data_IF_909908568474
#
_entry.id   IF_909908568474
#
_cell.length_a   1.000
_cell.length_b   1.000
_cell.length_c   1.000
_cell.angle_alpha   90.00
_cell.angle_beta   90.00
_cell.angle_gamma   90.00
#
_symmetry.space_group_name_H-M   'P 1'
#
loop_
_entity.id
_entity.type
_entity.pdbx_description
1 polymer ?
#
# COMPACT_ATOMS: atom_id res chain seq x y z
N UNK A 1 -7.00 1.02 16.64
CA UNK A 1 -5.95 0.10 16.97
C UNK A 1 -5.56 -0.61 16.06
N UNK A 2 -6.37 -1.35 15.45
CA UNK A 2 -6.44 -2.06 13.80
C UNK A 2 -5.51 -1.31 12.88
N UNK A 3 -6.01 -0.45 12.26
CA UNK A 3 -5.01 0.31 11.30
C UNK A 3 -3.35 0.41 11.45
N UNK A 4 -3.03 0.58 13.00
CA UNK A 4 -1.66 1.01 13.51
C UNK A 4 -0.62 -0.75 13.46
N UNK A 5 -1.76 -1.52 13.83
CA UNK A 5 -1.26 -3.19 13.42
C UNK A 5 -1.22 -3.66 12.31
N UNK A 6 -2.21 -3.62 11.50
CA UNK A 6 -2.04 -3.94 10.04
C UNK A 6 -0.73 -2.92 9.57
N UNK A 7 -0.85 -1.70 9.55
CA UNK A 7 0.49 -0.94 9.39
C UNK A 7 2.08 -1.14 9.79
N UNK A 8 1.91 -1.72 10.72
CA UNK A 8 3.09 -2.46 11.38
C UNK A 8 3.64 -3.74 10.89
N UNK A 9 2.69 -4.54 10.68
CA UNK A 9 2.68 -6.00 9.56
C UNK A 9 3.13 -5.73 8.48
N UNK A 10 2.95 -4.87 7.95
CA UNK A 10 3.81 -4.47 6.91
C UNK A 10 4.73 -4.11 6.52
N UNK A 11 5.28 -3.03 7.68
CA UNK A 11 6.53 -2.62 7.95
C UNK A 11 7.67 -3.69 8.35
N UNK A 12 7.38 -4.24 9.75
CA UNK A 12 8.19 -5.34 9.62
C UNK A 12 8.40 -6.29 9.11
N UNK A 13 7.41 -6.90 8.26
CA UNK A 13 7.51 -7.80 7.31
C UNK A 13 8.94 -7.64 5.74
N UNK A 14 9.01 -5.68 5.88
CA UNK A 14 10.14 -5.47 4.46
C UNK A 14 11.10 -5.39 5.29
N UNK A 15 10.96 -4.65 6.80
CA UNK A 15 12.79 -4.52 7.16
C UNK A 15 13.34 -6.11 7.97
N UNK A 16 11.98 -7.43 7.93
CA UNK A 16 12.88 -8.59 7.81
C UNK A 16 13.10 -8.78 6.40
N UNK A 17 12.48 -8.72 5.32
CA UNK A 17 13.29 -9.32 3.87
C UNK A 17 14.48 -8.55 3.84
N UNK A 18 14.40 -7.32 4.12
CA UNK A 18 15.81 -6.62 4.13
C UNK A 18 16.78 -7.14 5.00
N UNK A 19 16.92 -7.47 6.27
CA UNK A 19 17.49 -7.85 7.06
C UNK A 19 18.27 -9.93 6.70
N UNK A 20 17.30 -10.30 5.88
CA UNK A 20 17.36 -11.50 5.35
C UNK A 20 18.00 -11.58 3.97
N UNK A 21 18.73 -10.17 3.58
CA UNK A 21 18.64 -10.02 2.16
C UNK A 21 18.07 -10.19 0.99
N UNK A 22 17.28 -10.21 1.09
CA UNK A 22 16.07 -10.71 -0.06
C UNK A 22 16.00 -9.06 -0.56
N UNK A 23 15.55 -9.92 -2.30
CA UNK A 23 15.59 -8.72 -3.36
C UNK A 23 14.48 -8.46 -3.46
N UNK A 24 13.24 -9.83 -3.12
CA UNK A 24 11.87 -8.91 -3.36
C UNK A 24 10.83 -9.79 -2.30
N UNK A 25 9.76 -9.03 -2.09
CA UNK A 25 8.50 -9.57 -1.60
C UNK A 25 7.31 -9.47 -2.10
N UNK A 26 6.66 -10.87 -1.90
CA UNK A 26 4.97 -10.97 -2.41
C UNK A 26 4.08 -10.68 -0.82
N UNK A 27 3.49 -9.84 -0.92
CA UNK A 27 2.01 -9.77 0.07
C UNK A 27 0.82 -10.04 -0.47
N UNK A 28 -0.10 -10.91 0.30
CA UNK A 28 -1.32 -10.97 -0.03
C UNK A 28 -2.30 -9.47 0.56
N UNK A 29 -3.72 -9.56 0.15
CA UNK A 29 -4.19 -8.27 1.05
C UNK A 29 -4.22 -8.90 2.85
N UNK A 30 -3.52 -8.50 3.16
CA UNK A 30 -3.46 -8.58 4.50
C UNK A 30 -4.89 -7.96 5.43
N UNK A 31 -5.57 -8.93 6.11
CA UNK A 31 -7.00 -8.55 6.99
C UNK A 31 -7.93 -8.35 6.10
N UNK A 32 -8.00 -8.46 5.15
CA UNK A 32 -9.54 -8.17 3.84
C UNK A 32 -10.47 -9.65 3.85
N UNK A 33 -9.29 -10.73 4.45
CA UNK A 33 -10.64 -11.90 4.03
C UNK A 33 -11.11 -12.20 5.77
N UNK A 34 -11.01 -13.25 6.67
CA UNK A 34 -11.93 -13.79 7.93
C UNK A 34 -11.92 -11.85 8.60
N UNK A 35 -10.93 -11.79 8.79
CA UNK A 35 -10.52 -10.43 9.80
C UNK A 35 -11.61 -9.07 9.00
N UNK A 36 -12.03 -9.37 8.11
CA UNK A 36 -13.48 -8.48 7.57
C UNK A 36 -12.71 -6.86 7.85
N UNK A 37 -11.46 -6.46 7.71
CA UNK A 37 -11.06 -5.03 8.01
C UNK A 37 -11.38 -4.47 6.43
N UNK A 38 -12.15 -2.62 6.14
CA UNK A 38 -12.18 -2.47 5.07
C UNK A 38 -11.21 -2.58 4.15
N UNK A 39 -11.28 -3.01 2.81
CA UNK A 39 -11.01 -3.61 1.87
C UNK A 39 -9.96 -2.25 1.41
N UNK A 40 -10.61 -0.59 1.21
CA UNK A 40 -10.22 0.48 0.98
C UNK A 40 -9.27 0.89 1.41
N UNK A 41 -9.66 0.83 3.02
CA UNK A 41 -8.12 1.30 3.86
C UNK A 41 -7.26 0.66 4.07
N UNK A 42 -7.46 -0.93 4.23
CA UNK A 42 -6.31 -1.96 4.10
C UNK A 42 -5.54 -1.48 2.69
N UNK A 43 -5.59 -1.56 1.86
CA UNK A 43 -5.10 -1.15 0.24
C UNK A 43 -4.13 0.21 0.62
N UNK A 44 -4.88 1.21 1.41
CA UNK A 44 -3.96 2.23 1.24
C UNK A 44 -3.24 2.30 2.81
N UNK A 45 -3.29 1.57 3.42
CA UNK A 45 -2.16 1.59 4.60
C UNK A 45 -1.08 0.56 3.55
N UNK A 46 -1.21 -0.69 2.85
CA UNK A 46 -0.63 -1.47 2.35
C UNK A 46 0.60 -0.80 1.78
N UNK A 47 -0.47 -0.17 0.76
CA UNK A 47 0.62 0.69 -0.58
C UNK A 47 1.56 1.96 0.09
N UNK A 48 0.98 2.78 1.12
CA UNK A 48 1.32 3.57 1.88
C UNK A 48 2.59 2.89 2.62
N UNK A 49 2.54 1.90 3.36
CA UNK A 49 3.60 1.57 4.06
C UNK A 49 4.91 1.00 2.89
N UNK A 50 4.18 0.44 1.96
CA UNK A 50 5.34 -0.17 0.93
C UNK A 50 6.07 1.12 0.41
N UNK A 51 5.40 2.12 -0.04
CA UNK A 51 5.68 2.82 -0.78
C UNK A 51 6.90 4.07 0.02
N UNK A 52 6.25 4.39 1.31
CA UNK A 52 7.41 5.07 1.98
C UNK A 52 8.91 4.20 2.66
N UNK A 53 8.60 2.77 2.16
CA UNK A 53 9.87 1.73 2.66
C UNK A 53 10.67 2.07 1.23
N UNK A 54 9.91 2.28 0.39
CA UNK A 54 10.82 1.97 -1.05
C UNK A 54 11.39 3.25 -1.26
N UNK A 55 11.00 4.11 -0.54
CA UNK A 55 11.80 5.83 -0.62
C UNK A 55 12.84 6.04 0.03
N UNK A 56 12.73 4.85 1.30
CA UNK A 56 13.90 5.11 2.26
C UNK A 56 14.94 3.90 2.38
N UNK A 57 14.70 2.69 1.73
CA UNK A 57 15.31 1.62 0.89
C UNK A 57 15.48 1.36 0.00
N UNK A 58 16.14 1.44 -0.97
CA UNK A 58 16.82 0.44 -2.01
C UNK A 58 17.27 -0.95 -2.38
N UNK A 59 17.30 -1.70 -1.20
CA UNK A 59 17.73 -2.97 -1.15
C UNK A 59 17.04 -3.83 -1.87
N UNK A 60 15.78 -3.64 -1.39
CA UNK A 60 14.57 -4.12 -2.25
C UNK A 60 13.82 -3.71 -3.54
N UNK A 61 14.25 -4.76 -5.06
CA UNK A 61 13.96 -4.52 -6.11
C UNK A 61 12.62 -4.73 -6.72
N UNK A 62 11.70 -5.27 -5.80
CA UNK A 62 10.44 -5.51 -5.86
C UNK A 62 9.47 -5.63 -5.07
N UNK A 63 8.62 -5.22 -4.63
CA UNK A 63 7.43 -5.19 -3.94
C UNK A 63 5.98 -6.10 -4.72
N UNK A 64 5.57 -6.51 -4.39
CA UNK A 64 4.38 -7.19 -5.42
C UNK A 64 3.28 -7.45 -4.06
N UNK A 65 1.81 -7.16 -4.67
CA UNK A 65 1.07 -6.99 -3.94
C UNK A 65 -0.01 -8.48 -5.09
N UNK A 66 -0.19 -9.70 -4.05
CA UNK A 66 -0.86 -10.29 -5.02
C UNK A 66 -2.36 -10.78 -4.68
N UNK A 67 -3.34 -10.08 -5.58
CA UNK A 67 -4.52 -9.92 -5.07
C UNK A 67 -5.57 -11.10 -5.85
N UNK A 68 -6.52 -11.69 -5.30
CA UNK A 68 -7.29 -12.61 -5.20
C UNK A 68 -8.30 -12.85 -6.62
N UNK A 69 -8.23 -11.82 -6.84
CA UNK A 69 -9.65 -11.11 -7.75
C UNK A 69 -9.53 -9.81 -8.54
N UNK A 70 -10.44 -9.47 -9.47
CA UNK A 70 -10.49 -8.50 -9.92
C UNK A 70 -10.65 -6.77 -9.26
N UNK A 71 -11.91 -7.66 -7.72
CA UNK A 71 -12.46 -6.48 -7.75
C UNK A 71 -11.76 -5.81 -6.54
N UNK A 72 -10.55 -6.34 -6.14
CA UNK A 72 -9.60 -6.56 -4.97
C UNK A 72 -8.29 -5.35 -5.89
N UNK A 73 -8.22 -6.17 -7.04
CA UNK A 73 -6.99 -5.39 -8.00
C UNK A 73 -7.63 -3.85 -7.76
N UNK A 74 -8.63 -3.70 -8.58
CA UNK A 74 -9.19 -2.35 -8.93
C UNK A 74 -9.24 -1.57 -7.40
N UNK A 75 -9.00 -1.88 -6.48
CA UNK A 75 -9.17 -1.22 -5.14
C UNK A 75 -7.79 -0.95 -4.77
N UNK A 76 -6.78 -1.81 -4.72
CA UNK A 76 -5.78 -1.09 -4.62
C UNK A 76 -5.14 -0.12 -6.21
N UNK A 77 -5.60 -0.94 -7.20
CA UNK A 77 -5.09 0.20 -8.33
C UNK A 77 -5.45 1.68 -8.27
N UNK A 78 -6.92 1.97 -7.47
CA UNK A 78 -7.15 3.05 -7.47
C UNK A 78 -6.19 3.94 -6.31
N UNK A 79 -6.20 2.93 -5.26
CA UNK A 79 -5.51 3.89 -3.65
C UNK A 79 -3.97 3.83 -4.63
N UNK A 80 -2.98 2.83 -5.13
CA UNK A 80 -1.79 3.91 -5.74
C UNK A 80 -1.95 4.78 -6.30
N UNK A 81 -2.97 4.43 -7.53
CA UNK A 81 -3.22 6.19 -8.11
C UNK A 81 -3.16 7.34 -7.29
N UNK A 82 -3.94 7.33 -6.25
CA UNK A 82 -4.49 8.05 -5.28
C UNK A 82 -2.75 8.47 -4.47
N UNK A 83 -2.29 7.96 -4.37
CA UNK A 83 -1.17 8.16 -2.94
C UNK A 83 -0.06 8.54 -3.78
N UNK A 84 0.50 7.93 -5.42
CA UNK A 84 1.12 8.29 -6.14
C UNK A 84 1.27 10.02 -6.85
N UNK A 85 -0.09 10.29 -6.88
CA UNK A 85 -0.65 11.52 -7.73
C UNK A 85 -0.50 12.55 -6.63
N UNK A 86 -0.90 12.29 -5.38
CA UNK A 86 -0.87 13.30 -3.95
C UNK A 86 0.71 13.52 -4.05
N UNK A 87 1.58 13.02 -4.50
CA UNK A 87 3.18 13.24 -4.56
C UNK A 87 3.33 14.72 -5.25
N UNK A 88 2.53 14.70 -6.25
CA UNK A 88 2.41 15.96 -7.48
C UNK A 88 1.50 16.84 -7.17
N UNK A 89 1.92 18.18 -6.43
CA UNK A 89 0.85 19.11 -6.25
C UNK A 89 -0.05 19.68 -7.38
N UNK A 90 -0.69 18.71 -7.59
CA UNK A 90 -2.26 19.36 -8.24
C UNK A 90 -3.40 19.20 -7.91
N UNK A 91 -4.10 20.76 -8.08
CA UNK A 91 -5.18 20.84 -7.61
C UNK A 91 -6.08 21.19 -8.85
N UNK A 92 -7.21 20.70 -8.93
CA UNK A 92 -8.83 20.88 -9.51
C UNK A 92 -9.41 21.76 -9.01
N UNK A 93 -9.13 22.77 -9.52
CA UNK A 93 -10.15 23.87 -9.38
C UNK A 93 -11.49 24.24 -9.99
N UNK A 94 -12.82 24.03 -9.60
CA UNK A 94 -14.25 24.34 -10.60
C UNK A 94 -14.16 25.54 -10.71
N UNK A 95 -14.38 26.45 -11.99
CA UNK A 95 -14.55 27.89 -11.67
C UNK A 95 -16.24 28.29 -11.75
N UNK A 96 -16.55 27.28 -10.77
CA UNK A 96 -18.26 27.66 -10.55
C UNK A 96 -18.82 28.44 -9.52
N UNK A 97 -17.83 28.57 -8.23
CA UNK A 97 -17.46 29.27 -7.20
C UNK A 97 -17.67 30.66 -7.64
N UNK A 98 -18.34 31.36 -8.65
CA UNK A 98 -18.61 32.89 -9.01
C UNK A 98 -19.99 33.55 -9.11
#
# INVERSE_FOLDING_TARGET
EAPRLLASAYRRSLEVAVENHLSSVAFPAISTGVFRYPLNEAAHIALSEAIAFARTNGQLSLIRFVLFNGSILNVFAMSLNQLVQSADDIHVISSDDG
#
